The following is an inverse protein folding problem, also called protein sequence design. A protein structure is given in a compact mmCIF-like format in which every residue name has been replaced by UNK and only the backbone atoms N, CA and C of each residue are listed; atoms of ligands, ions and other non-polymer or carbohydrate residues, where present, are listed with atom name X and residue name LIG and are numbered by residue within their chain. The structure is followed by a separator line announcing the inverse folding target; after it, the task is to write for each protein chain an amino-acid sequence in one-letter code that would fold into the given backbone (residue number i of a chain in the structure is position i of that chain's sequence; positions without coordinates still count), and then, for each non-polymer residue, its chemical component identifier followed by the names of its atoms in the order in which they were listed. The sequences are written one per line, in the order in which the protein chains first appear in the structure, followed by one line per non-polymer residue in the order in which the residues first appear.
data_IF_749749167814
#
_entry.id   IF_749749167814
#
_cell.length_a   1.000
_cell.length_b   1.000
_cell.length_c   1.000
_cell.angle_alpha   90.00
_cell.angle_beta   90.00
_cell.angle_gamma   90.00
#
_symmetry.space_group_name_H-M   'P 1'
#
loop_
_entity.id
_entity.type
_entity.pdbx_description
1 polymer ?
#
# COMPACT_ATOMS: atom_id res chain seq x y z
N UNK A 1 8.34 0.29 7.01
CA UNK A 1 7.49 1.12 6.79
C UNK A 1 7.36 2.81 7.40
N UNK A 2 8.44 3.10 8.31
CA UNK A 2 9.04 4.45 8.65
C UNK A 2 10.19 4.95 7.71
N UNK A 3 10.44 3.96 7.18
CA UNK A 3 11.41 4.70 5.56
C UNK A 3 10.56 4.32 4.50
N UNK A 4 9.25 4.46 4.16
CA UNK A 4 8.54 4.38 2.96
C UNK A 4 9.41 5.70 2.21
N UNK A 5 8.61 6.64 3.15
CA UNK A 5 8.74 8.04 1.92
C UNK A 5 9.71 8.41 1.87
N UNK A 6 10.87 7.86 2.57
CA UNK A 6 12.37 8.19 1.95
C UNK A 6 12.87 7.35 0.60
N UNK A 7 12.26 5.90 0.80
CA UNK A 7 12.35 5.10 -0.29
C UNK A 7 11.88 5.67 -1.63
N UNK A 8 10.76 5.88 -1.11
CA UNK A 8 9.91 6.31 -2.39
C UNK A 8 10.84 7.78 -3.23
N UNK A 9 10.72 9.13 -2.19
CA UNK A 9 11.36 9.67 -3.18
C UNK A 9 12.73 9.49 -3.93
N UNK A 10 13.45 8.85 -2.92
CA UNK A 10 14.69 8.41 -3.72
C UNK A 10 14.57 7.71 -5.07
N UNK A 11 13.19 6.82 -4.90
CA UNK A 11 12.80 6.12 -6.12
C UNK A 11 12.58 6.81 -7.46
N UNK A 12 12.00 7.95 -6.91
CA UNK A 12 10.99 8.72 -8.17
C UNK A 12 12.51 9.71 -8.32
N UNK A 13 12.99 10.05 -7.96
CA UNK A 13 14.41 10.88 -8.15
C UNK A 13 15.29 9.92 -9.47
N UNK A 14 15.37 9.04 -8.90
CA UNK A 14 15.60 7.73 -9.99
C UNK A 14 15.13 7.69 -11.46
N UNK A 15 13.55 7.87 -11.35
CA UNK A 15 12.80 7.56 -11.99
C UNK A 15 13.12 8.64 -13.85
N UNK A 16 12.94 10.08 -12.59
CA UNK A 16 13.24 11.28 -13.51
C UNK A 16 14.68 11.38 -13.82
N UNK A 17 15.78 10.31 -13.39
CA UNK A 17 17.19 10.69 -14.01
C UNK A 17 16.88 9.44 -15.38
N UNK A 18 15.88 8.64 -15.02
CA UNK A 18 15.98 7.28 -16.16
C UNK A 18 15.30 8.09 -17.17
N UNK A 19 14.53 8.86 -17.24
CA UNK A 19 13.24 10.34 -18.36
C UNK A 19 14.51 11.37 -18.82
N UNK A 20 15.25 11.49 -18.09
CA UNK A 20 15.93 12.75 -18.53
C UNK A 20 17.38 12.20 -20.04
N UNK A 21 18.03 10.57 -19.49
CA UNK A 21 18.72 10.16 -20.28
C UNK A 21 18.19 9.43 -21.55
N UNK A 22 16.72 9.60 -21.67
CA UNK A 22 15.95 8.65 -23.36
C UNK A 22 16.43 7.26 -22.97
N UNK A 23 16.93 6.73 -21.97
CA UNK A 23 17.27 5.05 -22.35
C UNK A 23 15.87 4.27 -21.67
N UNK A 24 15.80 3.46 -22.63
CA UNK A 24 14.64 2.31 -22.39
C UNK A 24 14.91 1.03 -21.10
N UNK A 25 16.15 1.05 -21.20
CA UNK A 25 17.20 0.30 -20.04
C UNK A 25 17.78 0.70 -18.87
N UNK A 26 17.03 0.69 -17.83
CA UNK A 26 17.86 1.05 -16.13
C UNK A 26 19.55 0.65 -16.78
N UNK A 27 20.08 1.59 -16.42
CA UNK A 27 21.48 2.19 -16.26
C UNK A 27 21.71 2.14 -14.86
N UNK A 28 22.35 0.64 -14.14
CA UNK A 28 22.92 0.85 -12.99
C UNK A 28 24.53 0.78 -12.71
N UNK A 29 25.20 1.76 -12.97
CA UNK A 29 26.40 1.67 -12.83
C UNK A 29 27.21 1.88 -10.88
N UNK A 30 26.55 2.37 -10.33
CA UNK A 30 27.36 2.76 -9.23
C UNK A 30 26.72 1.90 -7.99
N UNK A 31 27.30 1.55 -7.25
CA UNK A 31 26.72 0.34 -5.77
C UNK A 31 25.66 0.90 -5.60
N UNK A 32 25.89 2.73 -5.42
CA UNK A 32 24.32 3.13 -4.26
C UNK A 32 23.00 2.97 -4.91
N UNK A 33 23.23 3.40 -6.32
CA UNK A 33 22.04 3.19 -7.43
C UNK A 33 21.14 1.20 -7.42
N UNK A 34 22.19 0.50 -7.31
CA UNK A 34 22.41 -0.69 -7.27
C UNK A 34 21.47 -1.25 -6.00
N UNK A 35 21.92 -1.06 -4.65
CA UNK A 35 21.26 -1.19 -3.82
C UNK A 35 20.08 -0.11 -3.43
N UNK A 36 20.07 1.02 -3.87
CA UNK A 36 18.51 1.33 -3.71
C UNK A 36 17.56 0.67 -4.99
N UNK A 37 18.27 0.63 -5.87
CA UNK A 37 16.59 -0.44 -6.81
C UNK A 37 16.55 -1.85 -5.64
N UNK A 38 17.16 -2.97 -5.21
CA UNK A 38 17.44 -3.69 -4.22
C UNK A 38 16.43 -3.44 -3.36
N UNK A 39 16.69 -2.80 -2.69
CA UNK A 39 15.80 -2.10 -1.26
C UNK A 39 14.59 -1.84 -1.43
N UNK A 40 14.22 -0.84 -2.82
CA UNK A 40 13.04 -0.82 -3.24
C UNK A 40 12.21 -1.86 -3.61
N UNK A 41 12.88 -2.84 -4.31
CA UNK A 41 12.09 -4.04 -4.85
C UNK A 41 11.76 -5.29 -3.49
N UNK A 42 13.14 -5.36 -2.23
CA UNK A 42 11.81 -6.15 -1.61
C UNK A 42 10.94 -5.58 -0.70
N UNK A 43 11.73 -3.96 -0.23
CA UNK A 43 10.07 -2.80 0.03
C UNK A 43 8.68 -3.08 -0.84
N UNK A 44 8.64 -3.41 -1.73
CA UNK A 44 7.59 -3.46 -2.90
C UNK A 44 7.48 -4.87 -2.51
N UNK A 45 7.91 -6.31 -2.59
CA UNK A 45 7.48 -7.61 -2.48
C UNK A 45 6.57 -7.31 -0.99
N UNK A 46 7.77 -6.94 0.24
CA UNK A 46 6.82 -6.66 1.12
C UNK A 46 5.25 -5.95 1.39
N UNK A 47 5.16 -5.26 0.44
CA UNK A 47 3.96 -4.52 0.03
C UNK A 47 2.70 -5.07 -0.80
N UNK A 48 3.51 -6.27 -1.41
CA UNK A 48 3.02 -6.78 -2.58
C UNK A 48 1.31 -7.52 -2.04
N UNK A 49 1.11 -7.53 -0.83
CA UNK A 49 -0.26 -8.20 -0.75
C UNK A 49 -1.77 -8.00 -1.70
N UNK A 50 -1.80 -6.49 -1.43
CA UNK A 50 -2.76 -5.27 -2.62
C UNK A 50 -2.55 -5.87 -4.08
N UNK A 51 -1.42 -6.55 -4.60
CA UNK A 51 -1.37 -6.62 -6.16
C UNK A 51 -0.94 -8.04 -6.64
N UNK A 52 -1.81 -8.88 -5.64
CA UNK A 52 -2.15 -10.54 -5.77
C UNK A 52 -3.75 -10.08 -6.58
N UNK A 53 -4.06 -11.88 -7.53
CA UNK A 53 -5.52 -11.93 -7.17
C UNK A 53 -6.07 -11.57 -6.18
N UNK A 54 -7.38 -10.98 -5.76
CA UNK A 54 -8.32 -10.91 -4.93
C UNK A 54 -8.50 -11.97 -3.57
N UNK A 55 -8.46 -12.97 -3.89
CA UNK A 55 -8.83 -14.36 -3.35
C UNK A 55 -7.58 -14.63 -2.52
N UNK A 56 -6.27 -14.07 -2.74
CA UNK A 56 -4.95 -14.41 -1.87
C UNK A 56 -4.70 -13.17 -1.45
N UNK A 57 -5.13 -11.93 -1.83
CA UNK A 57 -5.35 -10.63 -1.00
C UNK A 57 -5.82 -10.57 0.12
N UNK A 58 -7.54 -10.91 -0.25
CA UNK A 58 -8.45 -11.16 0.96
C UNK A 58 -7.94 -11.86 2.23
N UNK A 59 -7.06 -13.34 1.92
CA UNK A 59 -6.51 -14.14 2.97
C UNK A 59 -5.28 -13.58 3.76
N UNK A 60 -4.38 -12.47 3.14
CA UNK A 60 -3.44 -11.50 3.75
C UNK A 60 -4.03 -10.54 4.85
N UNK A 61 -4.87 -9.97 4.35
CA UNK A 61 -5.57 -8.84 5.20
C UNK A 61 -6.60 -9.24 6.25
N UNK A 62 -7.48 -10.49 5.93
CA UNK A 62 -7.69 -11.26 7.25
C UNK A 62 -6.75 -11.48 8.14
N UNK A 63 -4.88 -12.15 7.72
CA UNK A 63 -4.61 -12.12 8.69
C UNK A 63 -3.56 -11.31 9.25
N UNK A 64 -3.58 -10.40 8.44
CA UNK A 64 -3.31 -8.73 9.35
C UNK A 64 -3.72 -8.39 10.12
N UNK A 65 -5.55 -8.01 9.67
CA UNK A 65 -6.04 -7.84 10.95
C UNK A 65 -6.27 -8.45 12.13
N UNK A 66 -6.48 -9.94 12.13
CA UNK A 66 -6.30 -11.19 13.06
C UNK A 66 -5.26 -10.24 14.05
N UNK A 67 -3.93 -10.28 13.39
CA UNK A 67 -2.73 -9.67 14.18
C UNK A 67 -2.40 -8.20 14.89
N UNK A 68 -3.32 -7.29 14.48
CA UNK A 68 -3.95 -6.01 14.96
C UNK A 68 -4.48 -6.23 16.04
N UNK A 69 -5.68 -7.10 15.78
CA UNK A 69 -6.74 -7.28 16.86
C UNK A 69 -6.22 -7.91 17.93
N UNK A 70 -5.22 -8.60 17.72
CA UNK A 70 -4.82 -9.27 19.09
C UNK A 70 -3.60 -8.41 19.86
N UNK A 71 -3.48 -7.20 19.11
CA UNK A 71 -2.29 -6.28 19.49
C UNK A 71 -3.56 -5.55 20.62
N UNK A 72 -4.51 -5.27 19.84
CA UNK A 72 -6.03 -4.02 20.18
C UNK A 72 -6.26 -4.68 22.02
N UNK A 73 -6.84 -6.03 21.47
CA UNK A 73 -7.12 -6.85 22.62
C UNK A 73 -5.98 -6.76 23.71
N UNK A 74 -4.56 -6.72 23.86
CA UNK A 74 -3.70 -6.85 24.49
C UNK A 74 -3.37 -5.41 25.28
N UNK A 75 -3.33 -4.60 24.63
CA UNK A 75 -3.63 -2.63 24.80
C UNK A 75 -5.25 -2.97 26.04
N UNK A 76 -6.02 -3.43 25.34
CA UNK A 76 -6.85 -3.15 26.39
C UNK A 76 -7.01 -4.40 27.63
N UNK A 77 -6.44 -5.15 27.85
CA UNK A 77 -5.70 -5.64 29.02
C UNK A 77 -4.59 -5.56 30.01
N UNK A 78 -3.79 -4.44 29.24
CA UNK A 78 -2.58 -3.24 29.88
C UNK A 78 -3.60 -2.27 30.04
N UNK A 79 -4.84 -1.70 30.47
CA UNK A 79 -5.24 -0.29 30.30
C UNK A 79 -4.93 0.70 29.67
N UNK A 80 -3.70 0.63 28.44
CA UNK A 80 -3.30 0.92 28.06
C UNK A 80 -4.35 1.87 26.37
N UNK A 81 -4.06 3.11 25.81
CA UNK A 81 -4.88 3.25 24.56
C UNK A 81 -4.64 2.31 23.62
N UNK A 82 -5.37 1.99 22.55
CA UNK A 82 -5.29 0.93 21.80
C UNK A 82 -5.15 1.68 19.97
N UNK A 83 -3.97 1.04 19.80
CA UNK A 83 -2.94 1.58 18.51
C UNK A 83 -4.76 1.45 17.42
N UNK A 84 -4.00 2.88 17.04
CA UNK A 84 -5.12 2.87 15.28
C UNK A 84 -4.70 1.31 14.61
N UNK A 85 -6.07 1.58 14.15
CA UNK A 85 -6.47 -0.04 13.34
C UNK A 85 -6.89 -1.12 14.25
N UNK A 86 -6.23 -1.40 15.41
CA UNK A 86 -6.11 -2.42 16.30
C UNK A 86 -7.40 -2.65 17.41
N UNK A 87 -8.10 -1.88 17.28
CA UNK A 87 -9.65 -1.98 17.69
C UNK A 87 -10.81 -2.63 17.10
N UNK A 88 -10.99 -3.81 16.93
CA UNK A 88 -11.64 -4.72 16.24
C UNK A 88 -13.21 -4.01 16.09
N UNK A 89 -13.85 -2.98 16.62
CA UNK A 89 -15.08 -2.63 16.72
C UNK A 89 -15.69 -1.25 16.21
N UNK A 90 -14.48 -0.65 15.68
CA UNK A 90 -13.94 0.53 15.12
C UNK A 90 -13.73 0.76 13.85
N UNK A 91 -13.28 -0.12 13.02
CA UNK A 91 -12.95 -0.56 11.79
C UNK A 91 -13.66 -1.08 10.40
N UNK A 92 -13.78 0.07 9.48
CA UNK A 92 -14.07 -0.36 8.39
C UNK A 92 -13.21 -0.83 7.50
N UNK A 93 -13.06 -2.51 7.09
CA UNK A 93 -11.40 -3.43 6.65
C UNK A 93 -11.55 -2.36 5.27
N UNK A 94 -13.09 -2.29 4.59
CA UNK A 94 -12.94 -1.60 3.06
C UNK A 94 -12.24 -0.34 2.74
N UNK A 95 -12.52 0.33 3.71
CA UNK A 95 -12.58 2.30 3.95
C UNK A 95 -11.07 1.90 4.36
N UNK A 96 -10.61 1.45 5.06
CA UNK A 96 -9.09 0.69 5.79
C UNK A 96 -8.33 0.23 4.38
N UNK A 97 -8.60 -0.54 3.27
CA UNK A 97 -8.13 -1.31 2.31
C UNK A 97 -7.81 0.23 0.81
N UNK A 98 -9.07 0.82 1.06
CA UNK A 98 -8.66 1.50 -0.62
C UNK A 98 -7.82 2.78 0.36
N UNK A 99 -7.86 3.16 1.59
CA UNK A 99 -6.74 4.07 1.95
C UNK A 99 -5.26 3.94 2.26
N UNK A 100 -5.26 2.40 2.29
CA UNK A 100 -3.91 1.65 2.34
C UNK A 100 -3.20 1.67 0.84
N UNK A 101 -3.95 1.58 -0.02
CA UNK A 101 -3.68 1.50 -1.32
C UNK A 101 -3.44 2.77 -1.98
N UNK A 102 -4.53 3.88 -1.78
CA UNK A 102 -4.38 5.03 -2.53
C UNK A 102 -2.88 6.07 -1.82
N UNK A 103 -2.85 5.93 -0.88
CA UNK A 103 -1.67 6.52 0.03
C UNK A 103 -0.14 5.50 0.02
N UNK A 104 0.08 4.36 0.07
CA UNK A 104 1.00 3.71 0.49
C UNK A 104 1.32 2.74 -0.85
N UNK A 105 0.38 2.05 -1.01
CA UNK A 105 0.57 1.06 -2.59
C UNK A 105 1.08 1.52 -3.59
N UNK A 106 -0.47 2.08 -3.88
CA UNK A 106 -0.21 2.75 -5.64
C UNK A 106 0.78 3.58 -5.54
N UNK A 107 0.97 4.45 -4.75
CA UNK A 107 2.12 5.54 -5.26
C UNK A 107 3.78 5.25 -5.69
N UNK A 108 3.64 3.79 -4.63
CA UNK A 108 4.88 3.19 -4.72
C UNK A 108 5.00 2.31 -6.42
N UNK A 109 3.94 1.54 -5.86
CA UNK A 109 3.77 0.89 -7.25
C UNK A 109 3.89 1.37 -8.86
N UNK A 110 2.94 2.40 -8.73
CA UNK A 110 2.92 3.64 -9.72
C UNK A 110 4.35 3.64 -10.07
N UNK A 111 5.41 4.79 -9.22
CA UNK A 111 6.93 5.06 -9.47
C UNK A 111 7.63 4.13 -9.64
N UNK A 112 7.44 2.59 -9.03
CA UNK A 112 7.71 1.10 -9.63
C UNK A 112 7.98 0.71 -11.20
N UNK A 113 6.81 0.54 -11.70
CA UNK A 113 5.92 0.44 -12.96
C UNK A 113 6.58 1.73 -14.17
N UNK A 114 7.07 2.94 -14.01
CA UNK A 114 7.67 3.82 -14.40
C UNK A 114 8.60 3.46 -14.83
N UNK A 115 9.65 3.32 -13.13
CA UNK A 115 11.03 2.76 -13.73
C UNK A 115 11.44 1.62 -14.45
N UNK A 116 10.36 0.11 -14.36
CA UNK A 116 10.63 -0.56 -15.19
C UNK A 116 9.46 -0.67 -16.51
N UNK A 117 9.22 0.12 -17.08
CA UNK A 117 8.13 0.27 -17.70
C UNK A 117 8.53 -1.11 -18.76
N UNK A 118 7.71 -1.70 -19.59
CA UNK A 118 6.42 -1.64 -19.66
C UNK A 118 6.26 -3.25 -18.25
N UNK A 119 7.39 -3.70 -17.72
CA UNK A 119 7.35 -5.00 -17.33
C UNK A 119 6.67 -4.76 -16.06
N UNK A 120 5.66 -4.12 -15.32
CA UNK A 120 5.07 -3.66 -13.97
C UNK A 120 3.68 -3.70 -14.16
N UNK A 121 3.51 -3.39 -15.58
CA UNK A 121 1.87 -2.72 -15.94
C UNK A 121 1.08 -3.90 -15.34
N UNK A 122 0.92 -5.27 -15.53
CA UNK A 122 -0.43 -6.14 -15.08
C UNK A 122 -0.03 -5.89 -13.22
N UNK A 123 0.84 -5.94 -12.57
CA UNK A 123 0.65 -5.55 -11.79
C UNK A 123 -0.16 -4.08 -11.01
N UNK A 124 0.20 -3.17 -11.55
CA UNK A 124 -0.78 -2.24 -11.49
C UNK A 124 -2.59 -2.23 -11.69
N UNK A 125 -2.51 -2.72 -12.95
CA UNK A 125 -3.73 -3.10 -13.45
C UNK A 125 -4.37 -3.94 -12.09
N UNK A 126 -3.94 -4.85 -11.86
CA UNK A 126 -4.30 -5.64 -10.72
C UNK A 126 -4.50 -5.07 -9.15
N UNK A 127 -3.87 -4.07 -9.18
CA UNK A 127 -3.79 -3.37 -7.80
C UNK A 127 -4.64 -2.34 -7.66
N UNK A 128 -5.12 -1.86 -8.72
CA UNK A 128 -6.42 -1.27 -9.34
C UNK A 128 -7.68 -2.07 -9.57
N UNK A 129 -7.99 -3.18 -9.97
CA UNK A 129 -9.03 -3.79 -9.93
C UNK A 129 -9.56 -4.27 -8.09
N UNK A 130 -8.39 -4.38 -7.31
CA UNK A 130 -8.33 -4.56 -6.46
C UNK A 130 -8.88 -3.37 -5.62
N UNK A 131 -8.32 -2.82 -5.47
CA UNK A 131 -9.00 -1.23 -5.01
C UNK A 131 -9.74 -0.75 -5.26
N UNK A 132 -10.63 -0.94 -6.84
CA UNK A 132 -12.36 -1.26 -6.67
C UNK A 132 -13.40 -2.31 -6.07
N UNK A 133 -12.19 -3.40 -6.30
CA UNK A 133 -12.94 -4.27 -5.27
C UNK A 133 -13.56 -3.90 -4.03
N UNK A 134 -12.49 -3.14 -3.25
CA UNK A 134 -13.01 -3.03 -1.89
C UNK A 134 -13.52 -1.45 -2.04
N UNK A 135 -13.55 -0.38 -2.71
CA UNK A 135 -14.50 0.74 -2.93
C UNK A 135 -15.44 0.35 -3.40
N UNK A 136 -15.83 -0.76 -3.68
CA UNK A 136 -17.44 -1.20 -4.67
C UNK A 136 -18.14 -1.77 -3.21
N UNK A 137 -17.63 -1.96 -1.88
CA UNK A 137 -18.40 -2.74 -0.46
C UNK A 137 -17.70 -1.88 0.51
N UNK A 138 -17.48 -0.77 0.55
CA UNK A 138 -17.52 0.26 1.02
C UNK A 138 -19.03 0.36 1.17
N UNK A 139 -19.52 0.14 2.81
CA UNK A 139 -21.25 0.49 3.04
C UNK A 139 -21.31 1.86 2.97
N UNK A 140 -22.52 2.26 2.57
CA UNK A 140 -23.37 3.46 2.63
C UNK A 140 -23.78 3.90 4.04
N UNK A 141 -22.73 4.87 3.97
CA UNK A 141 -23.53 5.69 5.45
C UNK A 141 -24.95 5.94 5.46
N UNK A 142 -25.62 5.48 6.59
CA UNK A 142 -26.70 5.82 6.89
C UNK A 142 -26.95 7.11 6.55
N UNK A 143 -28.35 7.54 5.73
CA UNK A 143 -29.04 9.23 5.73
C UNK A 143 -29.06 9.58 7.23
N UNK A 144 -29.32 8.97 8.12
CA UNK A 144 -29.52 9.59 9.76
C UNK A 144 -28.23 10.48 9.94
N UNK A 145 -26.65 10.08 9.73
CA UNK A 145 -25.48 10.39 9.95
C UNK A 145 -25.25 11.88 8.80
N UNK A 146 -25.77 12.08 8.05
CA UNK A 146 -25.89 13.28 7.12
C UNK A 146 -26.58 14.58 7.79
N UNK A 147 -27.73 14.18 8.42
CA UNK A 147 -28.52 15.70 9.05
C UNK A 147 -28.13 16.04 10.44
N UNK A 148 -27.17 16.03 11.38
CA UNK A 148 -26.39 16.30 12.27
C UNK A 148 -25.11 17.40 11.89
N UNK A 149 -24.58 17.49 10.74
CA UNK A 149 -23.76 18.16 10.36
C UNK A 149 -24.10 19.27 9.24
N UNK A 150 -25.34 19.75 9.43
CA UNK A 150 -25.91 20.47 8.08
C UNK A 150 -26.34 21.68 9.17
#
# INVERSE_FOLDING_TARGET
MSKHMSLLADLKTMVEAKKVAGNNVIVLDKYNDKIQVLQSMIHLADLSNPTKPIELYRQWNSRILEEYWRQGDREKELGIEVSPMCDRGNVTIEKSQVGFIDYIVHPLYETWADLVYPDAQNILDQLEENREWYQSRIPEEPESARSENS
#
